data_IF_839860799069
#
_entry.id   IF_839860799069
#
_cell.length_a   1.000
_cell.length_b   1.000
_cell.length_c   1.000
_cell.angle_alpha   90.00
_cell.angle_beta   90.00
_cell.angle_gamma   90.00
#
_symmetry.space_group_name_H-M   'P 1'
#
loop_
_entity.id
_entity.type
_entity.pdbx_description
1 polymer ?
#
# COMPACT_ATOMS: atom_id res chain seq x y z
N UNK A 1 -5.64 -5.41 -6.35
CA UNK A 1 -4.94 -5.73 -5.48
C UNK A 1 -5.43 -3.93 -4.73
N UNK A 2 -5.50 -3.71 -3.39
CA UNK A 2 -6.12 -3.10 -3.24
C UNK A 2 -4.78 -1.77 -2.39
N UNK A 3 -4.67 -0.54 -2.62
CA UNK A 3 -3.93 0.29 -1.86
C UNK A 3 -3.74 1.77 -2.26
N UNK A 4 -2.81 2.37 -2.08
CA UNK A 4 -2.48 3.87 -2.21
C UNK A 4 -1.49 3.81 -3.31
N UNK A 5 -1.40 5.37 -3.90
CA UNK A 5 -0.22 6.16 -4.74
C UNK A 5 0.21 6.52 -3.53
N UNK A 6 1.33 6.42 -3.41
CA UNK A 6 2.03 7.42 -2.40
C UNK A 6 3.43 7.78 -2.76
N UNK A 7 4.25 8.82 -2.02
CA UNK A 7 5.84 9.36 -2.97
C UNK A 7 6.92 9.52 -1.90
N UNK A 8 8.04 8.82 -2.21
CA UNK A 8 8.71 9.28 -0.80
C UNK A 8 9.45 10.26 -0.70
N UNK A 9 8.85 11.23 -1.24
CA UNK A 9 9.42 12.98 -1.19
C UNK A 9 8.38 13.89 -0.07
N UNK A 10 7.23 13.03 -0.35
CA UNK A 10 6.34 13.68 1.12
C UNK A 10 5.22 13.61 0.98
N UNK A 11 3.75 13.60 1.85
CA UNK A 11 2.83 13.02 1.86
C UNK A 11 2.05 13.54 0.50
N UNK A 12 0.69 13.81 0.99
CA UNK A 12 -1.00 13.93 0.03
C UNK A 12 -0.49 14.77 -0.87
N UNK A 13 -0.10 16.08 -0.58
CA UNK A 13 0.65 17.23 -1.62
C UNK A 13 1.11 16.76 -2.83
N UNK A 14 2.73 15.70 -2.88
CA UNK A 14 3.60 15.56 -3.89
C UNK A 14 2.25 14.75 -4.37
N UNK A 15 1.83 13.41 -4.32
CA UNK A 15 0.94 12.83 -4.91
C UNK A 15 -0.29 13.26 -5.59
N UNK A 16 -0.45 14.15 -5.05
CA UNK A 16 -1.62 15.49 -5.65
C UNK A 16 -1.12 16.08 -6.90
N UNK A 17 -0.26 16.66 -6.72
CA UNK A 17 0.72 17.52 -7.85
C UNK A 17 1.00 16.64 -8.98
N UNK A 18 1.28 15.70 -8.68
CA UNK A 18 1.82 14.48 -9.86
C UNK A 18 -0.01 14.18 -10.42
N UNK A 19 -0.44 13.70 -9.92
CA UNK A 19 -1.67 12.74 -10.40
C UNK A 19 -2.71 13.94 -10.83
N UNK A 20 -2.97 15.14 -10.41
CA UNK A 20 -3.63 15.95 -10.79
C UNK A 20 -3.33 16.63 -12.01
N UNK A 21 -2.02 16.37 -12.55
CA UNK A 21 -1.81 17.22 -13.87
C UNK A 21 -2.03 16.35 -14.98
N UNK A 22 -1.36 17.08 -16.02
CA UNK A 22 -1.64 16.47 -17.53
C UNK A 22 -0.56 15.22 -17.70
N UNK A 23 -0.51 14.06 -18.13
CA UNK A 23 0.30 13.30 -18.44
C UNK A 23 1.69 13.35 -18.74
N UNK A 24 1.55 14.27 -19.47
CA UNK A 24 3.23 14.51 -20.30
C UNK A 24 3.71 15.59 -18.86
N UNK A 25 3.04 16.07 -17.84
CA UNK A 25 3.75 16.80 -16.94
C UNK A 25 4.10 16.30 -15.66
N UNK A 26 2.96 14.91 -15.14
CA UNK A 26 3.30 14.10 -14.86
C UNK A 26 4.47 13.13 -14.74
N UNK A 27 4.87 12.47 -16.05
CA UNK A 27 6.19 11.77 -16.33
C UNK A 27 7.07 13.21 -16.33
N UNK A 28 7.27 13.98 -16.63
CA UNK A 28 8.68 15.28 -16.49
C UNK A 28 8.69 15.27 -14.87
N UNK A 29 8.03 15.82 -14.10
CA UNK A 29 7.72 15.16 -12.39
C UNK A 29 8.62 14.22 -11.94
N UNK A 30 8.26 13.28 -12.50
CA UNK A 30 8.99 11.94 -11.94
C UNK A 30 10.13 11.34 -12.52
N UNK A 31 10.33 11.95 -13.79
CA UNK A 31 11.78 11.82 -14.42
C UNK A 31 12.89 12.45 -13.72
N UNK A 32 12.91 13.74 -12.71
CA UNK A 32 14.04 14.56 -12.38
C UNK A 32 14.45 14.18 -11.56
N UNK A 33 13.79 12.91 -10.33
CA UNK A 33 14.48 12.67 -9.35
C UNK A 33 13.99 11.32 -9.02
N UNK A 34 14.79 10.35 -8.57
CA UNK A 34 14.33 9.17 -8.09
C UNK A 34 13.30 9.41 -7.00
N UNK A 35 13.66 9.70 -5.89
CA UNK A 35 12.34 10.30 -4.74
C UNK A 35 11.12 10.61 -5.22
N UNK A 36 10.92 11.38 -6.84
CA UNK A 36 9.76 12.15 -7.17
C UNK A 36 9.15 10.72 -7.67
N UNK A 37 9.29 9.67 -7.86
CA UNK A 37 8.77 8.57 -8.61
C UNK A 37 7.86 8.34 -7.78
N UNK A 38 6.54 7.77 -7.66
CA UNK A 38 5.28 7.18 -7.56
C UNK A 38 5.49 5.63 -6.95
N UNK A 39 5.15 5.30 -5.83
CA UNK A 39 4.61 3.89 -5.83
C UNK A 39 3.38 3.44 -5.51
N UNK A 40 3.26 2.30 -5.98
CA UNK A 40 2.10 1.41 -5.05
C UNK A 40 1.88 0.79 -3.89
N UNK A 41 1.66 1.24 -3.00
CA UNK A 41 1.72 0.80 -1.43
C UNK A 41 0.42 -0.01 -1.28
N UNK A 42 0.22 -1.64 -0.98
CA UNK A 42 -0.54 -2.61 -1.19
C UNK A 42 -0.57 -2.73 0.29
N UNK A 43 -2.01 -2.97 0.56
CA UNK A 43 -2.59 -3.27 1.87
C UNK A 43 -3.58 -4.10 2.10
N UNK A 44 -3.96 -4.92 0.25
CA UNK A 44 -4.89 -5.38 1.10
C UNK A 44 -5.63 -6.30 -0.62
N UNK A 45 -5.73 -7.00 -0.55
CA UNK A 45 -7.01 -8.02 -1.94
C UNK A 45 -8.10 -8.37 -1.97
N UNK A 46 -8.62 -7.45 -3.04
CA UNK A 46 -10.28 -7.83 -3.10
C UNK A 46 -10.41 -9.08 -4.51
N UNK A 47 -9.52 -9.58 -5.31
CA UNK A 47 -9.02 -10.15 -5.95
C UNK A 47 -7.82 -11.18 -6.51
N UNK A 48 -7.86 -12.30 -6.49
CA UNK A 48 -6.59 -13.15 -6.92
C UNK A 48 -6.85 -14.21 -7.94
N UNK A 49 -6.71 -15.01 -8.82
CA UNK A 49 -6.70 -16.19 -9.88
C UNK A 49 -8.04 -16.01 -10.38
N UNK A 50 -8.47 -14.54 -10.78
CA UNK A 50 -9.97 -14.40 -11.67
C UNK A 50 -11.07 -14.72 -10.07
N UNK A 51 -10.63 -15.24 -9.38
CA UNK A 51 -12.10 -14.99 -8.09
C UNK A 51 -12.01 -13.74 -7.08
N UNK A 52 -13.17 -13.50 -6.79
CA UNK A 52 -13.20 -12.40 -5.39
C UNK A 52 -13.09 -13.08 -4.24
N UNK A 53 -12.24 -12.27 -3.48
CA UNK A 53 -11.55 -12.47 -2.21
C UNK A 53 -12.59 -11.80 -1.22
N UNK A 54 -13.83 -11.47 -1.40
CA UNK A 54 -14.83 -10.33 -0.62
C UNK A 54 -15.14 -11.50 0.18
N UNK A 55 -15.49 -12.62 0.41
CA UNK A 55 -15.64 -13.93 1.24
C UNK A 55 -14.94 -14.14 1.96
N UNK A 56 -13.60 -13.65 2.39
CA UNK A 56 -13.22 -14.47 3.07
C UNK A 56 -12.14 -13.43 3.90
N UNK A 57 -11.95 -13.81 5.65
CA UNK A 57 -11.61 -13.11 6.43
C UNK A 57 -10.36 -12.26 6.01
N UNK A 58 -9.97 -11.17 6.90
CA UNK A 58 -8.76 -10.11 6.70
C UNK A 58 -7.57 -11.23 7.07
N UNK A 59 -7.93 -11.59 7.82
CA UNK A 59 -6.56 -12.63 8.36
C UNK A 59 -5.72 -13.50 6.95
N UNK A 60 -6.86 -14.18 6.30
CA UNK A 60 -7.02 -15.30 4.99
C UNK A 60 -5.91 -14.37 4.33
N UNK A 61 -6.71 -13.21 4.31
CA UNK A 61 -6.26 -12.11 3.21
C UNK A 61 -4.92 -12.05 3.05
N UNK A 62 -4.52 -11.61 4.55
CA UNK A 62 -3.49 -11.18 4.42
C UNK A 62 -2.38 -12.34 4.23
N UNK A 63 -2.37 -13.69 4.87
CA UNK A 63 -1.31 -14.91 4.00
C UNK A 63 -1.58 -14.69 2.69
N UNK A 64 -2.73 -14.24 1.92
CA UNK A 64 -2.68 -14.72 0.83
C UNK A 64 -1.67 -13.19 0.34
N UNK A 65 -1.67 -12.46 0.54
CA UNK A 65 -0.65 -11.16 0.19
C UNK A 65 0.52 -11.41 0.61
N UNK A 66 0.73 -11.75 1.75
CA UNK A 66 2.21 -12.07 1.92
C UNK A 66 2.77 -13.14 1.01
N UNK A 67 2.14 -14.14 0.75
CA UNK A 67 2.43 -15.18 -0.07
C UNK A 67 2.88 -14.33 -1.77
N UNK A 68 1.75 -13.56 -2.03
CA UNK A 68 2.41 -12.90 -3.52
C UNK A 68 3.80 -11.58 -3.15
N UNK A 69 3.86 -11.41 -1.81
CA UNK A 69 4.50 -10.35 -1.35
C UNK A 69 6.05 -11.10 -1.49
N UNK A 70 5.91 -12.42 -1.15
CA UNK A 70 7.33 -13.12 -1.08
C UNK A 70 7.64 -14.07 -2.76
N UNK A 71 7.00 -14.07 -3.73
CA UNK A 71 6.55 -14.58 -5.25
C UNK A 71 7.31 -12.81 -5.99
N UNK A 72 6.71 -11.89 -5.66
CA UNK A 72 7.39 -10.60 -5.81
C UNK A 72 8.51 -10.03 -5.66
N UNK A 73 9.02 -10.31 -4.54
CA UNK A 73 10.34 -9.99 -3.62
C UNK A 73 11.41 -10.85 -4.87
N UNK A 74 11.15 -11.99 -4.76
CA UNK A 74 11.83 -13.45 -5.51
C UNK A 74 11.92 -13.07 -6.89
N UNK A 75 11.12 -12.49 -7.44
CA UNK A 75 10.89 -12.70 -9.34
C UNK A 75 10.98 -11.03 -9.93
N UNK A 76 10.94 -10.00 -8.85
CA UNK A 76 10.79 -8.48 -9.40
C UNK A 76 12.48 -8.27 -9.39
N UNK A 77 12.85 -7.64 -10.31
CA UNK A 77 14.21 -6.60 -10.58
C UNK A 77 13.91 -5.42 -9.24
N UNK A 78 15.11 -4.84 -8.77
CA UNK A 78 15.54 -3.75 -8.32
C UNK A 78 14.81 -2.62 -8.82
N UNK A 79 14.35 -2.50 -10.07
CA UNK A 79 13.64 -1.13 -10.47
C UNK A 79 12.23 -1.57 -10.17
N UNK A 80 11.48 -2.72 -10.82
CA UNK A 80 10.31 -3.11 -9.87
C UNK A 80 9.70 -2.91 -8.67
N UNK A 81 11.11 -3.18 -7.94
CA UNK A 81 10.66 -2.89 -6.27
C UNK A 81 10.52 -1.46 -6.05
N UNK A 82 11.16 -0.73 -6.74
CA UNK A 82 11.05 0.75 -6.78
C UNK A 82 9.46 1.57 -6.63
N UNK A 83 8.83 0.55 -7.32
CA UNK A 83 7.45 1.38 -7.97
C UNK A 83 6.03 0.17 -7.13
N UNK A 84 6.76 -0.70 -6.25
CA UNK A 84 5.74 -1.58 -5.61
C UNK A 84 6.55 -1.47 -4.15
N UNK A 85 5.58 -1.39 -3.03
CA UNK A 85 5.84 -2.02 -1.44
C UNK A 85 4.22 -2.18 -0.82
N UNK A 86 4.36 -3.77 0.10
CA UNK A 86 3.60 -3.70 0.10
C UNK A 86 3.61 -3.63 1.75
N UNK A 87 2.24 -3.45 2.49
CA UNK A 87 2.09 -3.08 4.09
C UNK A 87 2.38 -4.43 5.03
N UNK A 88 2.98 -3.88 5.93
CA UNK A 88 3.89 -5.06 6.75
C UNK A 88 2.05 -5.03 7.87
N UNK A 89 2.49 -5.78 8.65
CA UNK A 89 0.89 -6.29 9.38
C UNK A 89 1.34 -6.83 10.54
N UNK A 90 1.12 -5.87 11.77
CA UNK A 90 1.51 -6.11 13.20
C UNK A 90 0.20 -6.69 13.99
N UNK A 91 0.28 -7.57 15.00
CA UNK A 91 -0.31 -8.18 15.58
C UNK A 91 -0.21 -8.12 17.21
N UNK A 92 0.92 -7.31 17.78
CA UNK A 92 1.36 -7.48 19.40
C UNK A 92 1.67 -5.76 18.85
N UNK A 93 2.23 -5.56 20.45
CA UNK A 93 2.93 -4.35 20.44
C UNK A 93 2.18 -2.74 19.63
N UNK A 94 1.11 -2.78 19.13
CA UNK A 94 0.45 -1.69 18.85
C UNK A 94 0.75 0.13 19.07
N UNK A 95 1.09 -0.26 20.69
CA UNK A 95 1.17 1.43 21.13
C UNK A 95 2.50 1.69 21.16
N UNK A 96 3.61 0.54 20.76
CA UNK A 96 4.93 1.04 20.29
C UNK A 96 5.29 1.32 18.80
N UNK A 97 4.26 0.41 18.03
CA UNK A 97 4.03 0.87 16.59
C UNK A 97 3.83 2.04 16.06
N UNK A 98 2.40 2.77 17.14
CA UNK A 98 2.19 3.83 16.69
C UNK A 98 2.97 4.89 17.32
N UNK A 99 3.73 4.79 18.42
CA UNK A 99 4.54 5.62 18.79
C UNK A 99 5.73 5.84 17.69
N UNK A 100 6.28 4.60 16.97
CA UNK A 100 7.41 4.88 16.22
C UNK A 100 6.69 5.43 14.80
N UNK A 101 5.72 5.46 14.50
CA UNK A 101 4.79 5.75 13.51
C UNK A 101 4.69 6.91 13.73
N UNK A 102 4.58 7.60 14.50
CA UNK A 102 4.28 9.33 14.77
C UNK A 102 5.55 9.89 14.50
N UNK A 103 6.71 9.46 15.56
CA UNK A 103 8.47 9.65 15.34
C UNK A 103 8.56 9.65 14.01
N UNK A 104 8.24 8.80 13.45
CA UNK A 104 8.52 8.68 11.65
C UNK A 104 7.71 9.98 10.97
N UNK A 105 7.09 10.86 11.68
CA UNK A 105 6.58 11.92 10.82
C UNK A 105 5.14 11.40 10.01
N UNK A 106 4.93 9.93 10.17
CA UNK A 106 3.74 9.06 9.16
C UNK A 106 2.23 9.53 9.90
N UNK A 107 1.27 9.54 8.72
CA UNK A 107 -0.12 9.69 9.35
C UNK A 107 -0.60 9.01 10.72
N UNK A 108 -0.29 7.51 10.78
CA UNK A 108 -0.76 6.61 11.63
C UNK A 108 -0.83 5.62 11.46
N UNK A 109 -1.50 4.64 11.96
CA UNK A 109 -1.78 2.84 12.22
C UNK A 109 -3.51 3.05 11.50
N UNK A 110 -3.77 2.07 10.64
CA UNK A 110 -4.99 0.93 10.16
C UNK A 110 -4.94 -0.05 11.11
N UNK A 111 -5.96 0.12 12.05
CA UNK A 111 -6.62 -1.44 12.44
C UNK A 111 -7.74 -1.84 11.80
N UNK A 112 -7.53 -3.41 11.64
CA UNK A 112 -8.31 -4.22 10.68
C UNK A 112 -8.86 -5.35 11.84
N UNK A 113 -10.01 -5.48 12.05
CA UNK A 113 -10.69 -7.02 12.48
C UNK A 113 -9.87 -7.93 11.59
N UNK A 114 -9.17 -8.97 12.22
CA UNK A 114 -8.96 -10.38 11.84
C UNK A 114 -9.76 -11.07 11.21
N UNK A 115 -11.76 -10.73 11.69
CA UNK A 115 -12.65 -11.40 11.15
C UNK A 115 -13.50 -10.88 10.09
N UNK A 116 -12.83 -9.70 9.77
CA UNK A 116 -13.57 -8.48 8.76
C UNK A 116 -13.26 -8.95 7.51
N UNK A 117 -14.50 -8.50 6.98
CA UNK A 117 -14.94 -9.13 5.22
C UNK A 117 -14.58 -7.65 4.52
N UNK A 118 -13.92 -7.39 3.32
CA UNK A 118 -14.64 -6.36 2.36
C UNK A 118 -15.56 -6.38 2.38
N UNK A 119 -16.61 -5.14 2.51
CA UNK A 119 -17.68 -4.34 1.75
C UNK A 119 -17.30 -3.54 1.38
N UNK A 120 -17.80 -3.59 -0.39
CA UNK A 120 -17.62 -1.93 -1.05
C UNK A 120 -18.58 -1.28 -0.36
N UNK A 121 -18.09 -0.07 -0.74
CA UNK A 121 -18.60 1.10 -0.34
C UNK A 121 -19.05 1.24 0.87
N UNK A 122 -18.23 0.33 2.04
CA UNK A 122 -18.45 0.30 3.18
C UNK A 122 -17.30 0.96 3.94
N UNK A 123 -17.48 1.98 4.65
CA UNK A 123 -16.14 2.65 6.03
C UNK A 123 -16.52 1.19 6.36
N UNK A 124 -14.46 0.50 6.47
CA UNK A 124 -14.33 -0.46 7.35
C UNK A 124 -14.63 -0.41 8.23
N UNK A 125 -15.23 -1.53 8.94
CA UNK A 125 -15.05 -1.69 10.76
C UNK A 125 -14.15 -2.06 11.25
#
# INVERSE_FOLDING_TARGET
MIGEICSRKGGSNEVTKIMGCLPLKAVARQENDSNSKLYFYVHDIAIYAQEMQLNIKTEERIVLLNGIKENFEKQATNEEKMFVEFAETYTKDLGQLLSDTFAAEEEGIVLKSKLGFIVPNKRPA
#
